data_IF_576687382350
#
_entry.id   IF_576687382350
#
_cell.length_a   1.000
_cell.length_b   1.000
_cell.length_c   1.000
_cell.angle_alpha   90.00
_cell.angle_beta   90.00
_cell.angle_gamma   90.00
#
_symmetry.space_group_name_H-M   'P 1'
#
loop_
_entity.id
_entity.type
_entity.pdbx_description
1 polymer ?
#
# COMPACT_ATOMS: atom_id res chain seq x y z
N UNK A 1 -24.05 7.09 29.47
CA UNK A 1 -22.86 6.97 30.22
C UNK A 1 -23.51 7.34 31.94
N UNK A 2 -23.35 6.26 32.38
CA UNK A 2 -23.19 6.91 34.20
C UNK A 2 -21.93 7.63 34.55
N UNK A 3 -22.20 8.73 34.90
CA UNK A 3 -21.46 9.29 35.80
C UNK A 3 -20.65 8.82 37.22
N UNK A 4 -19.48 8.74 37.17
CA UNK A 4 -19.03 8.33 38.76
C UNK A 4 -17.97 9.11 38.94
N UNK A 5 -18.09 9.60 40.76
CA UNK A 5 -17.04 10.36 41.12
C UNK A 5 -15.78 9.61 41.53
N UNK A 6 -14.93 10.40 41.04
CA UNK A 6 -13.01 10.04 41.66
C UNK A 6 -13.33 10.05 43.28
N UNK A 7 -12.39 9.32 43.80
CA UNK A 7 -12.83 9.57 45.22
C UNK A 7 -11.27 9.11 45.19
N UNK A 8 -10.94 9.91 46.47
CA UNK A 8 -9.05 10.02 47.16
C UNK A 8 -9.52 9.25 48.37
N UNK A 9 -8.25 8.06 47.53
CA UNK A 9 -8.04 7.10 48.80
C UNK A 9 -6.91 6.61 48.98
N UNK A 10 -5.68 7.43 50.37
CA UNK A 10 -5.06 7.52 50.78
C UNK A 10 -4.36 8.92 50.38
N UNK A 11 -2.77 8.95 50.30
CA UNK A 11 -2.38 10.46 50.53
C UNK A 11 -2.27 10.65 48.78
N UNK A 12 -1.93 9.79 47.88
CA UNK A 12 -1.29 10.35 46.94
C UNK A 12 -2.56 9.47 45.43
N UNK A 13 -3.33 8.20 45.94
CA UNK A 13 -4.02 7.65 44.80
C UNK A 13 -5.76 7.97 44.90
N UNK A 14 -6.16 8.48 43.58
CA UNK A 14 -7.45 8.73 42.95
C UNK A 14 -8.18 7.01 42.93
N UNK A 15 -9.23 6.93 42.82
CA UNK A 15 -9.99 6.01 42.60
C UNK A 15 -11.49 5.96 42.06
N UNK A 16 -11.83 5.13 41.34
CA UNK A 16 -13.40 5.04 41.10
C UNK A 16 -14.40 4.00 40.87
N UNK A 17 -15.12 3.87 41.09
CA UNK A 17 -15.67 2.90 41.12
C UNK A 17 -16.68 1.94 40.19
N UNK A 18 -16.45 0.43 40.04
CA UNK A 18 -16.56 0.09 38.80
C UNK A 18 -18.35 -0.40 38.24
N UNK A 19 -18.53 -0.40 37.33
CA UNK A 19 -20.01 -0.31 36.98
C UNK A 19 -20.44 -1.60 37.45
N UNK A 20 -21.48 -1.47 38.68
CA UNK A 20 -21.97 -3.22 38.91
C UNK A 20 -22.69 -3.91 38.23
N UNK A 21 -23.22 -3.70 36.51
CA UNK A 21 -23.75 -4.46 35.60
C UNK A 21 -22.27 -5.12 34.99
N UNK A 22 -21.54 -3.91 35.06
CA UNK A 22 -20.00 -4.95 34.18
C UNK A 22 -19.64 -5.83 35.01
N UNK A 23 -19.20 -5.50 36.15
CA UNK A 23 -18.88 -6.37 37.58
C UNK A 23 -19.26 -7.77 37.75
N UNK A 24 -20.47 -7.76 37.18
CA UNK A 24 -21.92 -8.99 37.24
C UNK A 24 -21.44 -9.71 35.90
N UNK A 25 -21.12 -9.16 34.94
CA UNK A 25 -20.94 -9.54 33.67
C UNK A 25 -19.95 -10.03 33.46
N UNK A 26 -18.47 -9.31 34.43
CA UNK A 26 -17.37 -10.18 33.92
C UNK A 26 -16.86 -10.76 35.08
N UNK A 27 -17.77 -11.26 36.27
CA UNK A 27 -17.59 -12.12 37.38
C UNK A 27 -16.70 -11.70 38.43
N UNK A 28 -16.44 -10.44 38.14
CA UNK A 28 -14.58 -10.05 39.01
C UNK A 28 -15.18 -9.71 40.44
N UNK A 29 -14.28 -10.00 41.90
CA UNK A 29 -14.15 -10.21 42.91
C UNK A 29 -13.70 -9.57 43.15
N UNK A 30 -13.66 -8.91 44.79
CA UNK A 30 -12.50 -8.21 45.79
C UNK A 30 -11.50 -8.57 45.55
N UNK A 31 -10.61 -7.89 45.24
CA UNK A 31 -9.15 -8.66 45.36
C UNK A 31 -8.61 -9.14 44.01
N UNK A 32 -9.79 -9.06 42.91
CA UNK A 32 -8.98 -9.65 41.80
C UNK A 32 -8.30 -8.30 40.57
N UNK A 33 -7.50 -8.74 40.03
CA UNK A 33 -6.59 -7.63 39.31
C UNK A 33 -7.97 -7.39 37.90
N UNK A 34 -7.19 -6.18 37.72
CA UNK A 34 -8.31 -5.30 36.55
C UNK A 34 -7.15 -4.79 35.38
N UNK A 35 -6.76 -4.71 34.53
CA UNK A 35 -5.72 -4.19 33.85
C UNK A 35 -6.53 -2.58 33.03
N UNK A 36 -5.56 -1.66 33.00
CA UNK A 36 -6.01 -0.34 32.64
C UNK A 36 -4.87 -0.22 31.51
N UNK A 37 -5.53 0.44 30.57
CA UNK A 37 -4.89 0.78 29.10
C UNK A 37 -5.04 2.00 29.23
N UNK A 38 -4.60 3.02 28.27
CA UNK A 38 -4.98 4.97 28.36
C UNK A 38 -4.58 4.30 26.52
N UNK A 39 -5.93 5.04 26.17
CA UNK A 39 -6.06 5.03 24.59
C UNK A 39 -5.84 6.14 24.22
N UNK A 40 -5.98 6.28 22.77
CA UNK A 40 -5.40 7.68 22.08
C UNK A 40 -6.48 8.71 22.62
N UNK A 41 -7.80 9.01 22.70
CA UNK A 41 -8.32 10.11 23.12
C UNK A 41 -8.24 10.17 24.26
N UNK A 42 -7.47 9.33 25.00
CA UNK A 42 -7.04 9.56 26.93
C UNK A 42 -8.15 8.87 27.20
N UNK A 43 -8.89 8.08 26.76
CA UNK A 43 -9.91 7.10 27.81
C UNK A 43 -8.99 6.42 28.34
N UNK A 44 -9.89 5.53 29.25
CA UNK A 44 -9.22 4.61 29.74
C UNK A 44 -9.71 3.21 29.79
N UNK A 45 -9.39 2.24 29.34
CA UNK A 45 -9.71 0.79 28.91
C UNK A 45 -9.34 -0.31 29.75
N UNK A 46 -10.62 -0.54 30.29
CA UNK A 46 -10.89 -1.63 31.71
C UNK A 46 -10.76 -3.32 30.81
N UNK A 47 -9.93 -3.96 31.56
CA UNK A 47 -10.01 -5.01 31.22
C UNK A 47 -9.69 -6.51 32.76
N UNK A 48 -10.28 -8.01 32.33
CA UNK A 48 -10.38 -8.52 32.84
C UNK A 48 -8.93 -9.61 33.29
N UNK A 49 -8.58 -10.12 32.22
CA UNK A 49 -7.66 -10.79 31.52
C UNK A 49 -6.83 -9.31 31.19
N UNK A 50 -4.57 -10.04 31.61
CA UNK A 50 -3.63 -8.98 31.16
C UNK A 50 -4.30 -8.97 29.66
N UNK A 51 -3.86 -8.29 28.89
CA UNK A 51 -3.71 -7.86 27.92
C UNK A 51 -2.79 -9.20 27.38
N UNK A 52 -3.65 -10.19 26.63
CA UNK A 52 -2.87 -11.57 26.25
C UNK A 52 -1.35 -10.74 25.27
N UNK A 53 -0.29 -11.33 26.06
CA UNK A 53 0.77 -11.22 25.01
C UNK A 53 0.03 -11.84 23.75
N UNK A 54 0.54 -11.28 22.13
CA UNK A 54 0.11 -11.12 21.33
C UNK A 54 0.17 -12.90 21.11
N UNK A 55 -0.93 -14.23 21.40
CA UNK A 55 -1.14 -14.97 21.12
C UNK A 55 -0.54 -15.36 19.84
N UNK A 56 0.60 -15.69 19.56
CA UNK A 56 1.38 -16.00 18.13
C UNK A 56 -0.17 -16.93 17.26
N UNK A 57 -1.15 -15.93 16.74
CA UNK A 57 -1.94 -17.04 16.56
C UNK A 57 -1.45 -17.89 14.72
N UNK A 58 -1.59 -19.18 14.79
CA UNK A 58 -1.12 -19.84 13.96
C UNK A 58 -1.91 -19.94 13.19
N UNK A 59 -2.03 -19.43 11.41
CA UNK A 59 -3.40 -19.62 10.63
C UNK A 59 -3.07 -20.55 9.56
N UNK A 60 -3.99 -21.36 10.04
CA UNK A 60 -3.84 -22.51 8.79
C UNK A 60 -4.65 -22.57 7.28
N UNK A 61 -3.64 -22.95 6.23
CA UNK A 61 -3.77 -22.71 5.24
C UNK A 61 -3.80 -24.32 4.71
N UNK A 62 -5.00 -24.68 3.93
CA UNK A 62 -5.42 -26.35 3.35
C UNK A 62 -5.40 -26.40 1.98
N UNK A 63 -3.92 -26.86 1.15
CA UNK A 63 -3.73 -26.91 0.04
C UNK A 63 -4.87 -27.72 -0.18
N UNK A 64 -5.20 -28.51 -0.07
CA UNK A 64 -6.39 -29.47 -0.80
C UNK A 64 -7.77 -29.07 -0.88
N UNK A 65 -7.67 -27.59 -0.61
CA UNK A 65 -8.97 -27.12 -1.14
C UNK A 65 -8.54 -25.67 -2.39
N UNK A 66 -7.05 -25.59 -2.34
CA UNK A 66 -6.55 -24.77 -3.57
C UNK A 66 -6.69 -25.23 -4.90
N UNK A 67 -7.87 -24.73 -6.27
CA UNK A 67 -7.46 -25.23 -6.98
C UNK A 67 -6.26 -25.30 -8.02
N UNK A 68 -5.21 -24.62 -7.81
CA UNK A 68 -4.36 -24.65 -8.45
C UNK A 68 -3.08 -24.08 -7.27
N UNK A 69 -1.69 -24.48 -7.63
CA UNK A 69 -0.71 -23.44 -7.21
C UNK A 69 -0.63 -21.90 -7.25
N UNK A 70 -1.25 -21.29 -7.92
CA UNK A 70 -1.52 -19.49 -8.21
C UNK A 70 -2.84 -19.22 -6.84
N UNK A 71 -3.64 -19.90 -6.61
CA UNK A 71 -4.54 -19.74 -5.16
C UNK A 71 -3.61 -20.20 -4.35
N UNK A 72 -3.05 -20.90 -4.32
CA UNK A 72 -2.15 -20.82 -2.71
C UNK A 72 -0.96 -19.84 -2.72
N UNK A 73 -0.37 -19.56 -3.85
CA UNK A 73 0.21 -18.09 -3.84
C UNK A 73 -0.27 -16.67 -3.35
N UNK A 74 -1.80 -17.06 -3.92
CA UNK A 74 -2.49 -15.72 -3.38
C UNK A 74 -2.87 -15.63 -2.22
N UNK A 75 -3.39 -17.26 -1.40
CA UNK A 75 -4.06 -16.91 -0.32
C UNK A 75 -2.91 -16.71 1.01
N UNK A 76 -0.93 -17.14 0.32
CA UNK A 76 -0.36 -17.10 1.06
C UNK A 76 0.25 -15.36 1.55
N UNK A 77 0.02 -15.14 0.19
CA UNK A 77 0.30 -13.24 0.20
C UNK A 77 -1.08 -12.40 0.81
N UNK A 78 -2.19 -13.12 0.86
CA UNK A 78 -3.16 -12.22 1.58
C UNK A 78 -2.81 -12.48 3.21
N UNK A 79 -2.61 -14.02 3.40
CA UNK A 79 -2.15 -14.07 4.94
C UNK A 79 -0.90 -12.89 5.63
N UNK A 80 -0.24 -12.53 4.59
CA UNK A 80 0.77 -11.82 5.04
C UNK A 80 0.50 -10.42 4.79
N UNK A 81 -0.35 -9.97 4.27
CA UNK A 81 -0.56 -8.56 3.89
C UNK A 81 -1.91 -8.12 4.86
N UNK A 82 -2.36 -9.25 5.51
CA UNK A 82 -3.15 -9.74 6.64
C UNK A 82 -2.61 -9.50 8.00
N UNK A 83 -1.33 -9.15 8.03
CA UNK A 83 -0.76 -9.29 9.64
C UNK A 83 0.20 -9.97 10.00
N UNK A 84 -0.62 -11.26 9.39
CA UNK A 84 -0.40 -12.39 10.07
C UNK A 84 1.46 -12.91 10.60
N UNK A 85 1.22 -13.50 11.60
CA UNK A 85 2.73 -13.76 11.84
C UNK A 85 3.49 -15.11 11.61
N UNK A 86 2.27 -16.10 11.90
CA UNK A 86 2.70 -17.73 11.22
C UNK A 86 1.48 -18.11 10.39
N UNK A 87 1.79 -18.97 9.56
CA UNK A 87 0.93 -19.54 8.45
C UNK A 87 1.51 -20.90 8.35
N UNK A 88 0.54 -21.23 8.70
CA UNK A 88 0.99 -22.89 8.39
C UNK A 88 0.25 -23.51 7.56
N UNK A 89 1.33 -23.85 6.19
CA UNK A 89 0.69 -24.60 5.18
C UNK A 89 0.13 -25.88 4.90
N UNK A 90 -0.56 -26.42 5.27
CA UNK A 90 -0.79 -28.08 5.97
C UNK A 90 -1.86 -29.43 4.41
N UNK A 91 -1.75 -30.21 4.43
CA UNK A 91 -2.49 -30.95 3.51
C UNK A 91 -2.64 -32.42 3.90
N UNK A 92 -3.74 -32.93 3.10
CA UNK A 92 -4.13 -34.40 4.15
C UNK A 92 -3.11 -35.56 3.01
N UNK A 93 -2.73 -34.94 2.26
CA UNK A 93 -1.71 -36.16 1.40
C UNK A 93 -0.22 -35.27 1.98
N UNK A 94 0.49 -35.95 0.76
CA UNK A 94 1.91 -35.18 0.84
C UNK A 94 2.04 -34.60 -0.25
N UNK A 95 2.64 -33.12 0.42
CA UNK A 95 2.72 -32.09 -0.74
C UNK A 95 3.39 -32.09 -2.24
N UNK A 96 3.05 -31.94 -2.74
CA UNK A 96 3.52 -32.24 -4.62
C UNK A 96 4.69 -30.98 -4.46
N UNK A 97 5.92 -31.48 -5.38
CA UNK A 97 7.01 -30.83 -5.66
C UNK A 97 6.68 -29.22 -5.97
N UNK A 98 5.54 -29.26 -6.98
CA UNK A 98 4.95 -27.77 -7.40
C UNK A 98 4.47 -26.50 -6.17
N UNK A 99 3.58 -27.61 -5.38
CA UNK A 99 3.46 -26.54 -3.98
C UNK A 99 4.49 -26.18 -3.48
N UNK A 100 5.53 -27.15 -2.96
CA UNK A 100 6.39 -26.79 -2.09
C UNK A 100 7.15 -25.55 -2.82
N UNK A 101 7.98 -25.99 -4.15
CA UNK A 101 8.18 -24.72 -4.54
C UNK A 101 7.30 -23.48 -4.79
N UNK A 102 6.11 -23.45 -5.16
CA UNK A 102 5.27 -22.12 -5.18
C UNK A 102 5.39 -21.30 -4.13
N UNK A 103 5.67 -22.19 -2.66
CA UNK A 103 5.66 -21.79 -1.42
C UNK A 103 7.04 -21.14 -1.26
N UNK A 104 7.85 -21.49 -1.26
CA UNK A 104 9.27 -20.98 -1.28
C UNK A 104 9.49 -19.66 -2.62
N UNK A 105 8.81 -19.60 -3.78
CA UNK A 105 8.99 -18.71 -4.53
C UNK A 105 8.43 -17.43 -3.68
N UNK A 106 7.29 -17.83 -3.00
CA UNK A 106 6.20 -16.53 -2.72
C UNK A 106 6.54 -16.26 -1.09
N UNK A 107 7.26 -17.12 -0.70
CA UNK A 107 8.14 -16.67 0.75
C UNK A 107 9.29 -16.05 0.55
N UNK A 108 10.02 -16.11 -0.81
CA UNK A 108 11.19 -15.12 -1.20
C UNK A 108 10.66 -14.00 -1.70
N UNK A 109 9.93 -13.83 -2.18
CA UNK A 109 8.64 -12.34 -2.49
C UNK A 109 8.57 -11.51 -1.34
N UNK A 110 8.04 -12.05 -0.24
CA UNK A 110 8.27 -11.46 0.52
C UNK A 110 8.75 -11.33 1.72
N UNK A 111 8.85 -9.85 2.13
CA UNK A 111 9.79 -9.28 2.98
C UNK A 111 9.55 -9.95 4.39
N UNK A 112 11.00 -10.45 5.02
CA UNK A 112 10.93 -11.02 6.51
C UNK A 112 10.15 -12.61 6.84
N UNK A 113 9.68 -12.81 5.26
CA UNK A 113 9.10 -14.01 5.79
C UNK A 113 9.70 -15.32 5.43
N UNK A 114 9.77 -16.46 6.11
CA UNK A 114 10.89 -17.39 6.12
C UNK A 114 9.90 -18.92 6.40
N UNK A 115 10.59 -19.82 5.78
CA UNK A 115 9.84 -21.04 6.11
C UNK A 115 10.74 -21.84 7.51
N UNK A 116 10.02 -21.99 8.30
CA UNK A 116 10.77 -22.02 9.89
C UNK A 116 11.04 -23.84 10.01
N UNK A 117 9.99 -24.32 8.78
CA UNK A 117 9.50 -25.99 9.72
C UNK A 117 8.82 -26.46 8.10
N UNK A 118 9.45 -27.33 7.50
CA UNK A 118 9.47 -28.12 6.15
C UNK A 118 8.77 -29.62 6.89
N UNK A 119 7.67 -30.30 6.36
CA UNK A 119 7.77 -31.91 6.59
C UNK A 119 6.66 -32.44 5.22
N UNK A 120 6.56 -33.69 5.03
CA UNK A 120 6.26 -34.01 4.24
C UNK A 120 4.61 -33.74 3.91
N UNK A 121 4.06 -33.04 4.88
CA UNK A 121 2.63 -32.77 4.99
C UNK A 121 1.92 -31.30 5.19
N UNK A 122 3.71 -30.64 5.84
CA UNK A 122 3.12 -29.15 5.64
C UNK A 122 4.38 -28.14 5.97
N UNK A 123 4.13 -26.99 5.87
CA UNK A 123 5.45 -26.17 5.65
C UNK A 123 4.56 -24.82 7.20
N UNK A 124 5.39 -24.30 7.87
CA UNK A 124 5.81 -22.85 8.66
C UNK A 124 5.91 -21.96 8.13
N UNK A 125 5.44 -20.93 7.79
CA UNK A 125 5.98 -19.63 7.54
C UNK A 125 5.72 -18.78 8.70
N UNK A 126 6.82 -18.06 8.84
CA UNK A 126 7.50 -17.19 10.45
C UNK A 126 7.65 -15.48 9.22
N UNK A 127 6.88 -14.50 9.66
CA UNK A 127 7.35 -13.33 9.60
C UNK A 127 7.80 -12.71 10.50
N UNK A 128 9.19 -12.45 10.28
CA UNK A 128 9.61 -11.59 11.72
C UNK A 128 10.18 -10.32 11.53
N UNK A 129 9.46 -9.91 10.62
CA UNK A 129 9.46 -8.01 11.06
C UNK A 129 8.96 -7.18 11.97
N UNK A 130 9.96 -6.64 12.36
CA UNK A 130 10.11 -5.20 13.07
C UNK A 130 9.68 -4.11 12.85
N UNK A 131 8.18 -3.85 13.15
CA UNK A 131 7.52 -2.65 12.91
C UNK A 131 8.27 -1.20 13.07
N UNK A 132 9.23 -1.33 13.95
CA UNK A 132 10.11 0.03 14.67
C UNK A 132 11.08 0.19 13.41
N UNK A 133 11.64 -1.11 12.67
CA UNK A 133 12.36 -1.01 11.72
C UNK A 133 11.94 -0.39 10.10
N UNK A 134 10.78 0.05 10.25
CA UNK A 134 9.51 0.14 8.68
C UNK A 134 8.60 1.54 9.34
N UNK A 135 9.17 2.93 9.42
CA UNK A 135 8.13 3.75 9.81
C UNK A 135 7.76 3.74 8.73
N UNK A 136 6.38 4.09 8.48
CA UNK A 136 5.30 4.23 7.48
C UNK A 136 6.29 4.94 6.12
N UNK A 137 6.44 6.39 6.55
CA UNK A 137 6.92 8.01 5.54
C UNK A 137 7.85 7.26 4.73
N UNK A 138 8.93 6.00 5.44
CA UNK A 138 9.96 5.87 4.73
C UNK A 138 9.61 4.67 3.64
N UNK A 139 8.93 3.63 4.39
CA UNK A 139 8.50 2.55 3.13
C UNK A 139 7.78 3.24 2.36
N UNK A 140 6.93 4.12 2.35
CA UNK A 140 6.10 4.89 1.38
C UNK A 140 6.78 5.54 0.46
N UNK A 141 7.76 6.34 0.87
CA UNK A 141 8.89 6.70 0.13
C UNK A 141 10.14 5.90 -1.14
N UNK A 142 10.00 4.85 -0.57
CA UNK A 142 10.85 3.66 -1.01
C UNK A 142 9.70 3.05 -2.36
N UNK A 143 8.50 2.81 -2.12
CA UNK A 143 7.51 2.20 -3.34
C UNK A 143 8.13 3.84 -4.06
N UNK A 144 7.62 4.78 -4.13
CA UNK A 144 7.46 5.76 -5.08
C UNK A 144 9.00 5.97 -5.59
N UNK A 145 9.84 5.77 -4.96
CA UNK A 145 11.24 5.47 -5.38
C UNK A 145 11.55 4.81 -6.56
N UNK A 146 10.93 3.28 -6.03
CA UNK A 146 10.80 2.23 -6.75
C UNK A 146 10.56 2.68 -8.19
N UNK A 147 8.93 3.16 -8.42
CA UNK A 147 7.84 3.48 -9.26
C UNK A 147 8.13 4.70 -10.28
N UNK A 148 8.95 5.61 -9.29
CA UNK A 148 9.46 6.71 -10.18
C UNK A 148 10.53 6.60 -11.29
N UNK A 149 11.37 5.67 -10.61
CA UNK A 149 12.64 5.28 -11.57
C UNK A 149 12.09 4.68 -12.61
N UNK A 150 10.92 3.08 -11.97
CA UNK A 150 10.63 2.67 -13.46
C UNK A 150 9.96 3.37 -14.73
N UNK A 151 9.23 4.21 -14.32
CA UNK A 151 8.44 5.80 -14.62
C UNK A 151 9.09 6.31 -15.94
N UNK A 152 10.42 7.02 -15.37
CA UNK A 152 11.56 7.91 -15.54
C UNK A 152 12.09 6.54 -16.80
N UNK A 153 12.80 5.69 -16.29
CA UNK A 153 13.05 4.63 -17.44
C UNK A 153 12.35 4.22 -18.56
N UNK A 154 10.93 3.57 -18.19
CA UNK A 154 9.76 3.46 -19.22
C UNK A 154 9.95 5.00 -19.91
N UNK A 155 10.01 6.38 -19.73
CA UNK A 155 10.09 6.74 -20.65
C UNK A 155 10.61 7.85 -21.56
N UNK A 156 12.11 7.62 -20.53
CA UNK A 156 13.54 7.40 -21.69
C UNK A 156 13.74 6.43 -22.71
N UNK A 157 13.12 5.31 -22.46
CA UNK A 157 12.84 4.17 -23.49
C UNK A 157 12.31 4.87 -25.00
N UNK A 158 11.38 5.65 -24.72
CA UNK A 158 10.76 6.33 -25.94
C UNK A 158 11.42 7.32 -26.14
N UNK A 159 11.85 8.31 -25.75
CA UNK A 159 12.79 10.02 -25.85
C UNK A 159 14.35 9.16 -26.62
N UNK A 160 15.00 8.38 -25.89
CA UNK A 160 16.66 7.79 -26.34
C UNK A 160 16.43 6.45 -27.29
N UNK A 161 15.55 6.01 -27.76
CA UNK A 161 14.85 5.04 -28.35
C UNK A 161 15.74 3.76 -28.00
N UNK A 162 15.84 3.62 -26.52
CA UNK A 162 16.53 2.19 -26.18
C UNK A 162 15.63 1.32 -25.17
N UNK A 163 15.03 0.47 -25.82
CA UNK A 163 14.30 -0.87 -25.41
C UNK A 163 15.02 -1.18 -24.17
N UNK A 164 16.25 -1.02 -23.81
CA UNK A 164 16.59 -1.87 -22.76
C UNK A 164 16.68 -1.03 -21.30
N UNK A 165 16.14 0.21 -21.36
CA UNK A 165 15.91 0.55 -20.52
C UNK A 165 13.69 0.63 -20.31
N UNK A 166 13.37 -0.38 -20.94
CA UNK A 166 12.21 -0.62 -21.17
C UNK A 166 11.99 -1.72 -20.19
N UNK A 167 12.62 -2.47 -20.28
CA UNK A 167 13.48 -4.33 -19.85
C UNK A 167 13.54 -3.46 -18.42
N UNK A 168 14.25 -2.72 -18.29
CA UNK A 168 15.10 -2.40 -16.91
C UNK A 168 13.80 -2.64 -15.65
N UNK A 169 12.81 -1.52 -16.46
CA UNK A 169 11.43 -1.78 -15.62
C UNK A 169 10.97 -2.25 -15.28
N UNK A 170 10.70 -3.50 -16.51
CA UNK A 170 9.84 -4.31 -15.96
C UNK A 170 10.88 -5.62 -14.90
N UNK A 171 12.22 -5.43 -14.57
CA UNK A 171 12.87 -5.72 -13.80
C UNK A 171 12.66 -5.50 -12.40
N UNK A 172 12.33 -4.36 -12.39
CA UNK A 172 12.21 -3.90 -11.23
C UNK A 172 10.84 -3.99 -10.16
N UNK A 173 10.19 -4.30 -11.43
CA UNK A 173 8.56 -4.43 -10.66
C UNK A 173 8.44 -5.81 -9.60
N UNK A 174 8.88 -6.74 -9.77
CA UNK A 174 8.69 -7.39 -8.38
C UNK A 174 9.34 -6.56 -7.04
N UNK A 175 10.29 -5.65 -7.04
CA UNK A 175 11.03 -4.88 -5.83
C UNK A 175 9.71 -4.29 -5.58
N UNK A 176 8.87 -3.30 -6.34
CA UNK A 176 8.04 -2.79 -6.50
C UNK A 176 6.55 -3.35 -5.61
N UNK A 177 6.63 -4.38 -5.71
CA UNK A 177 5.64 -5.54 -5.32
C UNK A 177 5.61 -5.88 -3.36
N UNK A 178 7.26 -6.11 -3.86
CA UNK A 178 7.69 -6.55 -2.07
C UNK A 178 7.40 -5.47 -1.25
N UNK A 179 7.80 -4.20 -1.68
CA UNK A 179 7.53 -2.88 -0.81
C UNK A 179 6.12 -2.56 -0.80
N UNK A 180 5.24 -2.75 -1.91
CA UNK A 180 3.73 -2.13 -1.36
C UNK A 180 3.31 -3.14 -0.20
N UNK A 181 3.64 -4.67 -0.55
CA UNK A 181 2.83 -5.76 0.63
C UNK A 181 3.39 -5.59 1.23
N UNK A 182 4.63 -5.24 1.62
CA UNK A 182 5.22 -4.69 3.07
C UNK A 182 4.57 -3.22 3.93
N UNK A 183 3.92 -2.74 3.18
CA UNK A 183 3.14 -1.32 3.50
C UNK A 183 2.18 -1.70 3.69
N UNK A 184 1.53 -2.73 2.76
CA UNK A 184 -0.03 -3.07 3.40
C UNK A 184 0.07 -4.17 4.36
N UNK A 185 0.90 -5.02 4.64
CA UNK A 185 1.29 -5.31 5.94
C UNK A 185 1.14 -4.52 7.21
N UNK A 186 2.12 -3.58 6.89
CA UNK A 186 2.24 -2.74 8.02
C UNK A 186 0.75 -1.75 8.21
N UNK A 187 0.46 -1.27 7.59
CA UNK A 187 -0.65 -0.66 7.81
C UNK A 187 -2.22 -1.68 8.46
N UNK A 188 -2.29 -3.03 7.98
CA UNK A 188 -3.46 -3.72 8.59
C UNK A 188 -2.19 -4.14 9.76
N UNK A 189 -1.23 -4.37 10.43
CA UNK A 189 -0.85 -4.56 11.83
C UNK A 189 -1.15 -3.67 12.86
N UNK A 190 -0.90 -2.04 12.18
CA UNK A 190 -1.47 -0.88 12.63
C UNK A 190 -2.83 -0.91 13.06
N UNK A 191 -4.07 -1.09 12.15
CA UNK A 191 -5.19 -0.98 12.34
C UNK A 191 -5.34 -1.90 13.66
N UNK A 192 -4.73 -3.33 13.67
CA UNK A 192 -4.97 -4.40 15.06
C UNK A 192 -4.39 -3.92 16.00
N UNK A 193 -3.35 -3.13 16.33
CA UNK A 193 -2.40 -3.10 17.37
C UNK A 193 -2.00 -1.69 17.22
N UNK A 194 -2.70 -0.80 18.52
CA UNK A 194 -2.33 0.85 18.48
C UNK A 194 -0.78 0.72 18.87
N UNK A 195 -0.29 -0.29 19.46
CA UNK A 195 1.69 -0.02 19.43
C UNK A 195 2.00 -0.28 18.31
N UNK A 196 1.56 -1.07 17.60
CA UNK A 196 2.13 -1.07 16.00
C UNK A 196 1.89 0.23 15.15
N UNK A 197 0.44 0.47 15.35
CA UNK A 197 0.80 2.07 14.76
C UNK A 197 1.67 3.29 14.94
N UNK A 198 1.48 3.44 16.97
CA UNK A 198 2.80 4.27 16.82
C UNK A 198 4.09 3.80 16.84
N UNK A 199 4.74 2.33 16.84
CA UNK A 199 6.16 2.25 16.15
C UNK A 199 6.00 2.62 14.80
N UNK A 200 5.41 2.81 13.41
CA UNK A 200 5.35 3.35 12.72
C UNK A 200 5.18 4.50 12.71
N UNK A 201 4.77 5.47 13.38
CA UNK A 201 4.81 6.55 13.49
C UNK A 201 3.52 7.02 13.06
N UNK A 202 2.30 6.34 13.01
CA UNK A 202 0.80 6.63 12.14
C UNK A 202 0.41 6.97 14.36
N UNK A 203 0.00 8.40 14.28
CA UNK A 203 -0.95 8.69 15.31
C UNK A 203 -2.42 8.99 15.44
N UNK A 204 -3.06 9.40 14.25
CA UNK A 204 -3.98 9.41 13.51
C UNK A 204 -5.07 8.26 12.91
N UNK A 205 -5.98 7.26 13.21
CA UNK A 205 -6.42 6.69 12.48
C UNK A 205 -6.96 7.06 10.71
N UNK A 206 -7.56 7.93 10.67
CA UNK A 206 -7.36 8.34 9.26
C UNK A 206 -6.30 8.70 8.43
N UNK A 207 -5.72 8.82 9.14
CA UNK A 207 -3.71 8.68 8.10
C UNK A 207 -3.42 7.37 8.02
N UNK A 208 -4.05 6.35 8.54
CA UNK A 208 -4.60 4.94 7.96
C UNK A 208 -4.88 4.81 6.75
N UNK A 209 -5.93 5.38 6.82
CA UNK A 209 -6.93 5.14 5.66
C UNK A 209 -6.39 5.98 4.04
N UNK A 210 -5.44 7.17 4.16
CA UNK A 210 -5.28 7.55 3.41
C UNK A 210 -3.90 7.23 3.06
N UNK A 211 -3.10 7.04 3.74
CA UNK A 211 -2.04 6.24 3.15
C UNK A 211 -1.87 4.42 2.53
N UNK A 212 -2.85 4.07 3.12
CA UNK A 212 -3.83 3.11 2.32
C UNK A 212 -4.14 3.04 1.03
N UNK A 213 -4.83 3.84 0.40
CA UNK A 213 -5.28 4.83 -0.65
C UNK A 213 -3.94 5.11 -1.50
N UNK A 214 -3.11 5.43 -0.96
CA UNK A 214 -2.14 5.80 -1.88
C UNK A 214 -1.08 4.68 -2.10
N UNK A 215 -0.77 3.66 -1.20
CA UNK A 215 -0.29 2.65 -1.58
C UNK A 215 -1.02 2.19 -2.91
N UNK A 216 -1.94 1.83 -2.43
CA UNK A 216 -2.83 0.95 -3.60
C UNK A 216 -2.78 1.86 -5.06
N UNK A 217 -3.32 3.20 -4.92
CA UNK A 217 -2.62 3.76 -5.92
C UNK A 217 -1.12 4.10 -6.88
N UNK A 218 -0.34 3.89 -5.90
CA UNK A 218 0.99 3.69 -6.25
C UNK A 218 1.24 2.18 -7.19
N UNK A 219 1.02 1.36 -6.46
CA UNK A 219 1.09 -0.34 -6.91
C UNK A 219 0.30 0.28 -8.49
N UNK A 220 -0.86 0.64 -8.57
CA UNK A 220 -2.42 0.61 -9.62
C UNK A 220 -1.04 1.72 -10.85
N UNK A 221 -0.22 2.89 -10.17
CA UNK A 221 0.64 3.08 -11.10
C UNK A 221 2.01 2.86 -11.73
N UNK A 222 2.56 1.15 -10.91
CA UNK A 222 3.31 0.71 -10.76
C UNK A 222 2.79 -0.45 -12.27
N UNK A 223 1.83 -0.75 -11.57
CA UNK A 223 0.84 -1.98 -12.92
C UNK A 223 1.06 -1.14 -13.93
N UNK A 224 0.58 0.58 -14.47
CA UNK A 224 -0.11 0.83 -15.95
C UNK A 224 1.58 1.19 -16.66
N UNK A 225 2.93 1.59 -15.48
CA UNK A 225 4.27 1.72 -15.99
C UNK A 225 4.70 0.43 -16.69
N UNK A 226 4.51 -0.89 -15.90
CA UNK A 226 4.52 -2.15 -16.48
C UNK A 226 3.77 -2.39 -18.19
N UNK A 227 2.66 -2.30 -18.03
CA UNK A 227 2.10 -2.21 -19.42
C UNK A 227 2.69 -1.37 -20.07
N UNK A 228 2.73 -0.20 -20.02
CA UNK A 228 3.42 1.00 -21.04
C UNK A 228 5.23 0.44 -21.63
N UNK A 229 5.92 -0.21 -20.88
CA UNK A 229 6.70 -1.00 -20.72
C UNK A 229 7.01 -2.30 -21.64
N UNK A 230 5.81 -2.79 -21.31
CA UNK A 230 5.68 -4.48 -22.08
C UNK A 230 5.38 -3.30 -23.82
N UNK A 231 4.66 -2.41 -24.03
CA UNK A 231 4.22 -1.88 -25.14
C UNK A 231 5.17 -1.14 -25.67
N UNK A 232 6.07 -0.93 -25.69
CA UNK A 232 7.36 -0.49 -26.01
C UNK A 232 8.35 -1.32 -26.55
N UNK A 233 8.20 -2.25 -25.38
CA UNK A 233 8.86 -3.48 -26.25
C UNK A 233 8.21 -4.03 -27.50
N UNK A 234 7.01 -4.22 -27.45
CA UNK A 234 6.10 -4.46 -28.61
C UNK A 234 6.40 -3.37 -30.00
N UNK A 235 6.61 -2.27 -29.35
CA UNK A 235 6.70 -1.06 -30.84
C UNK A 235 8.49 -1.53 -31.23
N UNK A 236 9.27 -1.63 -30.58
CA UNK A 236 10.68 -1.83 -31.44
C UNK A 236 10.34 -3.01 -31.95
N UNK A 237 9.89 -4.77 -31.20
CA UNK A 237 10.09 -5.46 -32.06
C UNK A 237 9.36 -5.24 -33.60
N UNK A 238 8.00 -4.71 -33.31
CA UNK A 238 7.13 -4.42 -34.64
C UNK A 238 8.40 -3.66 -36.00
N UNK A 239 8.63 -3.04 -35.32
CA UNK A 239 9.38 -1.65 -35.69
C UNK A 239 8.54 -0.70 -36.23
N UNK A 240 8.07 -0.58 -35.64
CA UNK A 240 6.52 0.59 -35.53
C UNK A 240 7.43 1.87 -35.08
N UNK A 241 7.81 2.76 -36.16
CA UNK A 241 8.54 4.08 -35.35
C UNK A 241 7.70 5.70 -36.28
N UNK A 242 7.69 6.65 -35.97
CA UNK A 242 7.07 7.48 -36.39
C UNK A 242 7.64 9.22 -35.55
N UNK A 243 8.77 9.54 -35.65
CA UNK A 243 9.18 10.48 -35.04
C UNK A 243 8.15 11.82 -34.13
N UNK A 244 7.54 11.85 -35.09
CA UNK A 244 6.25 12.86 -34.35
C UNK A 244 5.27 12.35 -33.76
N UNK A 245 4.68 10.78 -33.65
CA UNK A 245 4.60 9.91 -32.61
C UNK A 245 5.15 10.05 -31.38
N UNK A 246 6.39 9.88 -31.49
CA UNK A 246 7.44 9.48 -30.39
C UNK A 246 7.38 10.61 -29.69
N UNK A 247 7.61 11.50 -30.43
CA UNK A 247 7.74 12.91 -30.09
C UNK A 247 6.79 13.96 -29.14
N UNK A 248 5.56 12.86 -29.21
CA UNK A 248 3.85 13.65 -28.90
C UNK A 248 3.66 12.61 -27.83
N UNK A 249 4.15 11.51 -27.50
CA UNK A 249 4.39 10.11 -26.30
C UNK A 249 4.85 10.92 -25.44
N UNK A 250 6.16 11.03 -26.02
CA UNK A 250 7.35 11.77 -24.80
C UNK A 250 7.04 12.80 -24.19
N UNK A 251 6.32 13.63 -25.26
CA UNK A 251 5.67 15.25 -24.25
C UNK A 251 4.77 14.66 -23.15
N UNK A 252 3.63 13.66 -23.18
CA UNK A 252 2.27 13.36 -22.63
C UNK A 252 3.18 12.52 -21.47
N UNK A 253 4.30 11.57 -21.78
CA UNK A 253 5.11 10.88 -20.22
C UNK A 253 5.24 11.76 -19.57
N UNK A 254 6.19 12.72 -20.38
CA UNK A 254 7.01 13.68 -19.48
C UNK A 254 6.16 14.50 -18.33
N UNK A 255 4.86 14.96 -18.78
CA UNK A 255 4.00 15.45 -18.14
C UNK A 255 3.60 14.61 -16.77
N UNK A 256 3.07 13.28 -17.64
CA UNK A 256 2.29 12.49 -16.43
C UNK A 256 3.31 12.04 -15.35
N UNK A 257 4.66 12.05 -15.93
CA UNK A 257 5.79 11.56 -14.71
C UNK A 257 6.11 13.04 -13.84
N UNK A 258 6.12 14.10 -14.36
CA UNK A 258 5.95 15.50 -13.88
C UNK A 258 5.03 15.49 -12.49
N UNK A 259 3.52 15.14 -13.21
CA UNK A 259 2.41 14.97 -12.38
C UNK A 259 2.35 14.12 -11.30
N UNK A 260 2.93 12.93 -11.59
CA UNK A 260 3.27 12.07 -10.64
C UNK A 260 4.41 12.49 -9.35
N UNK A 261 5.56 12.70 -9.91
CA UNK A 261 6.28 13.21 -8.79
C UNK A 261 5.93 14.39 -7.66
N UNK A 262 5.39 15.36 -8.33
CA UNK A 262 4.89 16.77 -7.80
C UNK A 262 3.52 16.00 -6.82
N UNK A 263 2.63 15.24 -7.12
CA UNK A 263 1.58 14.66 -6.53
C UNK A 263 2.07 14.04 -5.40
N UNK A 264 3.62 12.84 -5.72
CA UNK A 264 3.76 12.21 -3.97
C UNK A 264 4.61 12.92 -3.30
N UNK A 265 5.44 13.96 -3.78
CA UNK A 265 5.80 14.69 -2.78
C UNK A 265 5.23 15.90 -2.30
N UNK A 266 3.97 16.62 -3.01
CA UNK A 266 2.81 17.22 -2.18
C UNK A 266 2.04 16.00 -0.84
N UNK A 267 2.30 15.04 -0.92
CA UNK A 267 1.82 14.03 0.22
C UNK A 267 3.04 14.22 1.47
N UNK A 268 4.49 14.30 1.00
CA UNK A 268 5.02 14.22 2.24
C UNK A 268 5.29 15.85 2.56
N UNK A 269 5.29 17.07 1.47
CA UNK A 269 5.68 18.11 2.22
C UNK A 269 4.05 19.50 2.44
N UNK A 270 3.43 18.64 1.97
CA UNK A 270 1.98 19.43 2.17
C UNK A 270 2.10 20.77 1.88
N UNK A 271 2.47 21.00 0.14
CA UNK A 271 2.23 21.93 -0.11
C UNK A 271 0.78 22.09 -1.30
N UNK A 272 -0.02 22.73 -0.88
CA UNK A 272 -1.47 22.98 -1.07
C UNK A 272 -1.59 23.69 -2.71
N UNK A 273 -0.53 24.42 -2.76
CA UNK A 273 -0.65 25.23 -4.16
C UNK A 273 0.07 23.74 -5.39
N UNK A 274 0.77 22.99 -5.02
CA UNK A 274 1.62 21.99 -5.76
C UNK A 274 0.42 21.36 -5.75
N UNK A 275 -0.71 20.65 -5.01
CA UNK A 275 -1.23 19.91 -5.33
C UNK A 275 -2.38 19.90 -6.27
N UNK A 276 -2.34 21.45 -6.25
CA UNK A 276 -3.64 21.93 -6.76
C UNK A 276 -3.55 21.90 -8.05
N UNK A 277 -2.41 22.73 -8.71
CA UNK A 277 -1.61 22.28 -9.68
C UNK A 277 -1.27 21.18 -10.51
N UNK A 278 -1.34 20.35 -9.89
CA UNK A 278 -1.43 18.44 -10.58
C UNK A 278 -2.80 18.37 -10.42
N UNK A 279 -3.82 18.40 -9.88
CA UNK A 279 -5.13 18.33 -10.26
C UNK A 279 -5.35 19.15 -11.48
N UNK A 280 -4.95 20.15 -11.74
CA UNK A 280 -5.21 21.31 -12.62
C UNK A 280 -4.49 20.52 -14.59
N UNK A 281 -3.09 19.54 -13.82
CA UNK A 281 -2.25 19.37 -15.25
C UNK A 281 -3.48 17.91 -15.63
N UNK A 282 -4.18 17.42 -15.04
CA UNK A 282 -5.10 16.17 -15.72
C UNK A 282 -5.76 16.65 -16.83
N UNK A 283 -6.58 17.74 -17.14
CA UNK A 283 -7.04 18.18 -17.61
C UNK A 283 -5.82 18.42 -18.83
N UNK A 284 -4.71 18.71 -18.89
CA UNK A 284 -3.73 18.97 -19.89
C UNK A 284 -3.23 17.94 -20.60
N UNK A 285 -3.37 16.96 -19.78
CA UNK A 285 -2.93 15.24 -20.45
C UNK A 285 -4.23 14.80 -21.41
N UNK A 286 -5.19 14.83 -20.56
CA UNK A 286 -6.29 14.82 -21.34
C UNK A 286 -6.57 15.40 -22.55
N UNK A 287 -6.85 16.46 -22.75
CA UNK A 287 -6.55 17.53 -24.14
C UNK A 287 -5.94 16.73 -25.17
N UNK A 288 -3.89 16.97 -24.77
CA UNK A 288 -3.27 15.90 -25.48
C UNK A 288 -3.21 14.50 -25.94
N UNK A 289 -3.98 13.96 -24.84
CA UNK A 289 -4.63 12.58 -25.52
C UNK A 289 -5.74 12.46 -26.98
N UNK A 290 -6.62 13.35 -26.24
CA UNK A 290 -7.48 13.64 -27.56
C UNK A 290 -7.22 14.01 -28.99
N UNK A 291 -5.57 15.49 -28.76
CA UNK A 291 -5.40 15.90 -29.71
C UNK A 291 -4.54 14.44 -30.52
N UNK A 292 -4.27 13.82 -30.25
CA UNK A 292 -3.13 12.38 -30.56
C UNK A 292 -4.52 11.30 -31.16
N UNK A 293 -4.75 11.27 -30.54
CA UNK A 293 -6.11 10.33 -31.57
C UNK A 293 -6.58 11.01 -32.54
N UNK A 294 -6.89 12.29 -32.35
CA UNK A 294 -7.83 12.52 -33.69
C UNK A 294 -6.30 13.00 -34.81
N UNK A 295 -5.14 13.14 -34.04
CA UNK A 295 -3.90 13.17 -35.43
C UNK A 295 -4.04 12.06 -36.15
N UNK A 296 -3.82 10.64 -35.37
CA UNK A 296 -3.49 9.46 -36.12
C UNK A 296 -5.15 8.90 -36.55
N UNK A 297 -6.32 9.03 -36.31
CA UNK A 297 -7.09 8.80 -36.78
C UNK A 297 -7.39 8.72 -38.58
N UNK A 298 -7.18 7.80 -39.38
CA UNK A 298 -6.76 7.26 -40.98
C UNK A 298 -5.50 7.04 -41.59
N UNK A 299 -4.30 7.78 -40.30
CA UNK A 299 -3.07 7.86 -40.63
C UNK A 299 -1.93 6.69 -40.12
N UNK A 300 -2.44 6.22 -39.69
CA UNK A 300 -1.66 5.05 -39.22
C UNK A 300 -2.37 3.48 -39.38
N UNK A 301 -1.17 2.42 -39.80
CA UNK A 301 -2.21 0.86 -39.72
C UNK A 301 -2.75 0.76 -38.37
N UNK A 302 -3.96 -0.20 -38.00
CA UNK A 302 -4.38 -0.50 -36.93
C UNK A 302 -4.05 -1.30 -35.57
N UNK A 303 -2.64 -2.09 -36.16
CA UNK A 303 -1.80 -2.55 -35.34
C UNK A 303 -1.17 -1.32 -34.24
N UNK A 304 -0.25 -0.69 -35.71
CA UNK A 304 0.50 0.58 -34.64
C UNK A 304 -0.81 1.39 -33.81
N UNK A 305 -1.76 2.09 -34.16
CA UNK A 305 -2.74 2.53 -33.86
C UNK A 305 -2.97 2.00 -32.38
N UNK A 306 -3.12 0.64 -32.02
CA UNK A 306 -3.76 -0.23 -30.83
C UNK A 306 -2.27 -0.14 -30.14
N UNK A 307 -1.26 -0.43 -30.68
CA UNK A 307 -0.25 -0.18 -29.07
C UNK A 307 -0.30 0.93 -28.30
N UNK A 308 -0.24 2.05 -29.61
CA UNK A 308 0.33 3.88 -29.18
C UNK A 308 -1.47 4.08 -28.43
N UNK A 309 -2.47 3.65 -28.35
CA UNK A 309 -3.31 3.73 -27.55
C UNK A 309 -3.66 3.21 -26.50
N UNK A 310 -2.98 1.70 -26.35
CA UNK A 310 -2.60 1.55 -25.06
C UNK A 310 -1.34 2.14 -24.05
N UNK A 311 -0.52 2.55 -24.57
CA UNK A 311 0.64 3.29 -24.16
C UNK A 311 -0.61 4.65 -23.26
N UNK A 312 -0.94 5.17 -24.67
CA UNK A 312 -1.65 6.96 -23.94
C UNK A 312 -2.80 6.12 -23.03
N UNK A 313 -3.70 5.49 -22.72
CA UNK A 313 -4.54 5.13 -22.16
C UNK A 313 -3.95 4.83 -20.77
N UNK A 314 -2.62 4.42 -20.33
CA UNK A 314 -1.77 4.03 -19.38
C UNK A 314 -1.44 5.23 -18.88
N UNK A 315 -1.18 6.20 -19.57
CA UNK A 315 -0.44 7.51 -19.37
C UNK A 315 -1.38 8.02 -18.83
N UNK A 316 -2.51 8.45 -19.24
CA UNK A 316 -3.84 8.90 -18.62
C UNK A 316 -4.54 8.43 -17.20
N UNK A 317 -4.20 7.13 -17.51
CA UNK A 317 -4.81 6.52 -16.36
C UNK A 317 -3.80 6.57 -14.73
N UNK A 318 -2.42 6.76 -15.46
CA UNK A 318 -1.43 7.40 -14.02
C UNK A 318 -1.80 8.51 -13.77
N UNK A 319 -2.17 9.38 -14.90
CA UNK A 319 -2.51 10.80 -13.93
C UNK A 319 -3.85 11.23 -14.06
N UNK A 320 -4.54 10.21 -13.77
CA UNK A 320 -5.69 10.34 -13.35
C UNK A 320 -5.76 10.10 -11.47
N UNK A 321 -5.05 9.11 -11.22
CA UNK A 321 -4.27 8.36 -9.63
C UNK A 321 -3.46 9.12 -9.16
N UNK A 322 -2.88 10.15 -9.77
CA UNK A 322 -1.80 10.94 -9.55
C UNK A 322 -2.06 12.22 -9.33
N UNK A 323 -4.17 12.54 -9.80
CA UNK A 323 -4.65 13.61 -9.52
C UNK A 323 -5.64 13.23 -8.04
N UNK A 324 -5.61 12.06 -7.74
CA UNK A 324 -6.56 11.50 -6.48
C UNK A 324 -5.57 11.89 -5.33
N UNK A 325 -4.12 11.20 -5.39
CA UNK A 325 -3.41 11.47 -4.57
C UNK A 325 -3.03 13.18 -4.04
N UNK A 326 -2.87 14.02 -4.83
CA UNK A 326 -2.89 15.21 -4.91
C UNK A 326 -3.86 15.78 -4.17
N UNK A 327 -5.15 14.97 -4.43
CA UNK A 327 -6.61 15.20 -3.87
C UNK A 327 -6.07 14.93 -2.31
N UNK A 328 -5.42 13.75 -2.04
CA UNK A 328 -5.87 13.49 -0.10
C UNK A 328 -4.73 14.01 0.07
N UNK A 329 -3.73 14.63 -0.37
CA UNK A 329 -2.07 15.51 0.00
C UNK A 329 -3.11 16.75 0.42
N UNK A 330 -4.14 17.54 0.06
CA UNK A 330 -4.83 18.62 0.38
C UNK A 330 -5.91 18.16 1.34
N UNK A 331 -6.62 17.51 1.65
CA UNK A 331 -7.26 16.29 2.53
C UNK A 331 -6.39 16.61 4.01
N UNK A 332 -5.24 16.11 3.26
CA UNK A 332 -4.82 15.76 5.00
C UNK A 332 -4.10 17.30 5.23
N UNK A 333 -3.81 18.18 4.24
CA UNK A 333 -3.62 19.75 5.29
C UNK A 333 -4.65 20.31 6.00
N UNK A 334 -5.90 20.18 5.21
CA UNK A 334 -6.39 20.25 6.13
C UNK A 334 -7.07 19.81 7.33
N UNK A 335 -6.75 18.70 7.61
CA UNK A 335 -6.71 17.72 9.21
C UNK A 335 -6.66 18.67 10.54
N UNK A 336 -5.27 19.39 9.90
CA UNK A 336 -4.86 20.26 10.72
C UNK A 336 -5.28 21.74 11.23
N UNK A 337 -5.05 22.67 11.65
CA UNK A 337 -5.29 24.28 11.71
C UNK A 337 -3.86 24.36 10.74
N UNK A 338 -4.10 25.37 9.97
CA UNK A 338 -2.99 26.24 8.91
C UNK A 338 -3.55 27.49 8.56
N UNK A 339 -3.08 28.17 8.09
CA UNK A 339 -3.42 29.64 7.23
C UNK A 339 -4.33 29.80 6.41
N UNK A 340 -4.81 28.25 5.95
CA UNK A 340 -6.28 28.47 4.72
C UNK A 340 -7.40 28.11 5.54
N UNK A 341 -7.63 27.29 6.66
CA UNK A 341 -8.66 26.76 7.57
C UNK A 341 -8.10 26.85 8.94
N UNK A 342 -8.65 27.14 9.56
CA UNK A 342 -8.75 27.29 11.31
C UNK A 342 -9.95 26.88 11.81
N UNK A 343 -9.51 26.24 12.96
CA UNK A 343 -10.97 25.57 13.85
C UNK A 343 -11.05 27.37 14.61
N UNK A 344 -12.62 27.94 14.38
CA UNK A 344 -12.88 28.79 15.25
C UNK A 344 -13.36 28.14 17.09
N UNK A 345 -12.82 28.60 17.62
CA UNK A 345 -12.80 27.53 19.23
C UNK A 345 -13.70 28.66 19.94
N UNK A 346 -15.04 27.84 20.32
CA UNK A 346 -15.89 28.88 20.73
C UNK A 346 -15.50 28.52 22.46
#
# INVERSE_FOLDING_TARGET
MEPRKVQKVGYSTLSISLPTDWVKKTGIQKGDLVFISEEKDRSLKLTVEPAKSEEQNVYIVNVDRCDNVKILERIIVANYVLGRNIIKVESSRRLMREEIESIRNVAQRLLGLGIIEESDYHLILQCSIDPKSFPLPTVLRRLYMITSIMFKETVDAIIDDDVELAKDALIREPEADTIYWLLTRLLASAQESNAVADEIGVKEPLILIQKNIIAVFLEMIGDRILQIANKIIELNDKKIRNNALMDRLSQIGLMTLTMFDKAINSVFEGDVKVASDVVDMRDLVEKEENNLERYFHGKADIESVSIINSIVWNLKHISELSAAIAEIAIDKVLMDNNEMCSIMKN
#
